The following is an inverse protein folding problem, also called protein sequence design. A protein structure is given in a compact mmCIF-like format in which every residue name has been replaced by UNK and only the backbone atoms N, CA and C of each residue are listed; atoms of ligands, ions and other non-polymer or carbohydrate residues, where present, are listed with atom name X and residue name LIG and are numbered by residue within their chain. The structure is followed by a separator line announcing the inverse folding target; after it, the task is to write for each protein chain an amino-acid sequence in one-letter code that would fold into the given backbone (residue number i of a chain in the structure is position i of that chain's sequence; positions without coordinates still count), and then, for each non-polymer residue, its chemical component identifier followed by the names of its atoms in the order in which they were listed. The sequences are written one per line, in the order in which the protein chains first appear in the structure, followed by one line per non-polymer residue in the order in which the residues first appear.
data_IF_835771171822
#
_entry.id   IF_835771171822
#
_cell.length_a   1.000
_cell.length_b   1.000
_cell.length_c   1.000
_cell.angle_alpha   90.00
_cell.angle_beta   90.00
_cell.angle_gamma   90.00
#
_symmetry.space_group_name_H-M   'P 1'
#
loop_
_entity.id
_entity.type
_entity.pdbx_description
1 polymer ?
#
# COMPACT_ATOMS: atom_id res chain seq x y z
N UNK A 1 -26.22 -10.40 -8.44
CA UNK A 1 -24.77 -9.88 -7.86
C UNK A 1 -24.12 -10.31 -8.30
N UNK A 2 -23.37 -8.83 -8.97
CA UNK A 2 -22.35 -8.37 -9.74
C UNK A 2 -21.18 -8.54 -9.45
N UNK A 3 -20.05 -9.51 -9.57
CA UNK A 3 -18.93 -9.43 -9.09
C UNK A 3 -18.55 -7.82 -8.88
N UNK A 4 -17.44 -7.54 -7.80
CA UNK A 4 -16.92 -5.98 -7.68
C UNK A 4 -15.78 -6.04 -8.58
N UNK A 5 -15.24 -5.30 -9.71
CA UNK A 5 -13.90 -5.03 -10.04
C UNK A 5 -12.97 -4.56 -8.87
N UNK A 6 -11.82 -5.60 -8.60
CA UNK A 6 -11.37 -5.34 -7.59
C UNK A 6 -10.51 -4.25 -8.07
N UNK A 7 -10.38 -2.90 -6.99
CA UNK A 7 -9.93 -1.48 -7.60
C UNK A 7 -8.45 -1.54 -8.57
N UNK A 8 -8.22 -0.81 -8.86
CA UNK A 8 -6.82 -0.75 -9.79
C UNK A 8 -5.70 -0.21 -8.63
N UNK A 9 -5.90 0.55 -6.93
CA UNK A 9 -5.38 0.95 -6.75
C UNK A 9 -5.95 0.61 -4.91
N UNK A 10 -5.49 -0.01 -3.92
CA UNK A 10 -5.75 -0.08 -2.43
C UNK A 10 -5.74 1.07 -1.59
N UNK A 11 -4.88 2.23 -1.88
CA UNK A 11 -4.02 3.14 -1.75
C UNK A 11 -2.98 4.12 -2.65
N UNK A 12 -2.17 4.39 -1.46
CA UNK A 12 -1.15 5.36 -1.86
C UNK A 12 0.33 4.79 -1.08
N UNK A 13 1.08 4.41 -1.79
CA UNK A 13 2.76 3.90 -0.75
C UNK A 13 3.61 5.28 -1.25
N UNK A 14 4.85 5.64 -0.50
CA UNK A 14 5.81 6.44 0.15
C UNK A 14 6.55 6.55 0.32
N UNK A 15 8.12 6.63 0.02
CA UNK A 15 9.40 6.76 0.89
C UNK A 15 9.77 7.81 1.42
N UNK A 16 9.84 8.16 2.12
CA UNK A 16 10.69 9.02 3.00
C UNK A 16 11.92 9.25 2.47
N UNK A 17 12.66 10.42 3.44
CA UNK A 17 14.08 10.28 3.36
C UNK A 17 14.49 9.22 3.98
N UNK A 18 14.42 8.78 5.10
CA UNK A 18 14.92 8.13 6.45
C UNK A 18 14.57 6.33 5.57
N UNK A 19 14.11 6.11 4.17
CA UNK A 19 13.71 5.67 3.92
C UNK A 19 12.79 4.16 4.53
N UNK A 20 11.75 5.13 5.22
CA UNK A 20 10.61 4.40 5.56
C UNK A 20 9.41 4.41 4.69
N UNK A 21 8.78 3.56 4.27
CA UNK A 21 7.83 3.25 3.67
C UNK A 21 6.34 4.18 4.56
N UNK A 22 5.65 4.51 3.94
CA UNK A 22 4.23 5.08 4.41
C UNK A 22 3.42 4.71 3.41
N UNK A 23 2.32 3.80 3.61
CA UNK A 23 1.55 2.91 3.21
C UNK A 23 0.04 3.80 3.57
N UNK A 24 -0.89 4.56 2.82
CA UNK A 24 -2.04 5.35 3.16
C UNK A 24 -2.97 4.02 2.56
N UNK A 25 -3.47 2.87 2.93
CA UNK A 25 -4.57 2.00 2.67
C UNK A 25 -5.88 2.69 2.65
N UNK A 26 -6.85 2.31 1.71
CA UNK A 26 -8.17 2.47 2.03
C UNK A 26 -8.65 1.07 1.45
N UNK A 27 -10.30 1.05 2.01
CA UNK A 27 -10.72 -0.40 2.07
C UNK A 27 -12.36 0.18 2.08
N UNK A 28 -13.03 0.01 0.51
CA UNK A 28 -14.14 0.16 0.38
C UNK A 28 -14.71 -1.43 0.17
N UNK A 29 -16.29 -1.33 1.07
CA UNK A 29 -17.41 -2.24 0.97
C UNK A 29 -18.46 -1.18 0.75
N UNK A 30 -19.43 -2.01 -0.06
CA UNK A 30 -20.86 -1.72 0.08
C UNK A 30 -21.57 -0.99 1.18
N UNK A 31 -20.94 -0.71 2.34
CA UNK A 31 -21.55 -0.35 3.16
C UNK A 31 -20.31 0.42 4.23
N UNK A 32 -19.51 0.22 3.97
CA UNK A 32 -18.03 0.97 4.51
C UNK A 32 -16.81 1.43 4.15
N UNK A 33 -16.33 2.54 4.23
CA UNK A 33 -14.79 2.59 3.61
C UNK A 33 -14.33 3.15 4.93
N UNK A 34 -12.62 1.84 5.09
CA UNK A 34 -12.01 1.95 6.18
C UNK A 34 -10.99 2.81 5.62
N UNK A 35 -9.98 3.79 6.37
CA UNK A 35 -8.82 4.23 5.51
C UNK A 35 -7.82 3.77 7.02
N UNK A 36 -6.52 3.33 6.75
CA UNK A 36 -5.38 2.69 7.38
C UNK A 36 -4.11 3.58 7.22
N UNK A 37 -3.88 4.30 8.04
CA UNK A 37 -2.07 4.42 8.05
C UNK A 37 -0.54 3.33 8.71
N UNK A 38 0.07 3.05 7.44
CA UNK A 38 0.93 1.66 8.27
C UNK A 38 2.06 2.47 7.69
N UNK A 39 3.30 2.21 8.51
CA UNK A 39 4.76 2.85 8.59
C UNK A 39 5.58 1.80 9.13
N UNK A 40 6.21 1.44 7.73
CA UNK A 40 7.55 0.26 7.33
C UNK A 40 8.51 1.17 7.71
N UNK A 41 9.44 0.64 8.89
CA UNK A 41 11.00 1.27 8.76
C UNK A 41 11.66 0.02 8.15
N UNK A 42 13.08 0.40 7.63
CA UNK A 42 13.94 -0.64 6.71
C UNK A 42 14.10 -2.18 7.90
N UNK A 43 13.90 -1.78 8.97
CA UNK A 43 14.28 -2.59 10.42
C UNK A 43 12.84 -3.90 10.27
N UNK A 44 11.90 -3.21 9.68
CA UNK A 44 10.34 -3.96 9.88
C UNK A 44 11.28 -5.26 8.89
N UNK A 45 10.40 -6.64 9.33
CA UNK A 45 10.44 -7.85 8.66
C UNK A 45 9.72 -7.87 7.52
N UNK A 46 8.44 -7.15 7.68
CA UNK A 46 7.93 -6.77 6.21
C UNK A 46 8.23 -5.71 5.22
N UNK A 47 9.26 -5.17 5.32
CA UNK A 47 9.56 -3.90 4.70
C UNK A 47 10.18 -4.80 3.01
N UNK A 48 11.21 -5.83 3.08
CA UNK A 48 11.40 -6.48 1.74
C UNK A 48 10.66 -6.79 1.17
N UNK A 49 9.34 -7.32 1.49
CA UNK A 49 8.10 -7.86 1.01
C UNK A 49 6.96 -6.69 0.56
N UNK A 50 7.36 -5.82 1.10
CA UNK A 50 6.09 -4.65 0.61
C UNK A 50 6.86 -3.90 -0.78
N UNK A 51 8.52 -3.61 -0.26
CA UNK A 51 8.78 -3.38 -1.45
C UNK A 51 8.37 -3.80 -2.77
N UNK A 52 9.33 -5.56 -2.43
CA UNK A 52 8.55 -5.86 -3.46
C UNK A 52 7.43 -6.23 -4.05
N UNK A 53 6.03 -6.22 -3.62
CA UNK A 53 4.79 -6.08 -3.57
C UNK A 53 4.42 -4.77 -4.51
N UNK A 54 5.14 -3.83 -3.65
CA UNK A 54 4.94 -2.70 -5.06
C UNK A 54 5.70 -2.55 -6.11
N UNK A 55 6.58 -3.38 -6.47
CA UNK A 55 7.53 -3.72 -7.34
C UNK A 55 8.43 -2.32 -7.83
N UNK A 56 9.12 -1.93 -6.36
CA UNK A 56 10.08 -1.10 -5.94
C UNK A 56 9.56 -0.09 -5.23
N UNK A 57 10.44 0.82 -4.82
CA UNK A 57 9.70 2.27 -4.41
C UNK A 57 11.43 2.83 -3.86
N UNK A 58 11.28 4.11 -4.55
CA UNK A 58 12.55 5.01 -3.82
C UNK A 58 12.24 5.97 -2.97
N UNK A 59 13.38 6.31 -2.43
CA UNK A 59 13.19 7.90 -1.10
C UNK A 59 11.87 8.94 -2.02
N UNK A 60 11.96 9.29 -1.31
CA UNK A 60 10.93 10.67 -1.88
C UNK A 60 10.05 10.12 -3.40
N UNK A 61 9.47 9.10 -4.08
CA UNK A 61 9.02 8.82 -4.77
C UNK A 61 7.44 8.39 -3.90
N UNK A 62 6.33 7.89 -4.71
CA UNK A 62 4.83 8.09 -3.80
C UNK A 62 4.18 7.31 -4.92
N UNK A 63 3.80 5.97 -5.23
CA UNK A 63 2.81 5.30 -6.56
C UNK A 63 1.51 4.53 -5.79
N UNK A 64 0.61 4.55 -6.86
CA UNK A 64 -0.83 3.33 -6.18
C UNK A 64 0.32 2.39 -5.68
N UNK A 65 -0.90 1.81 -4.65
CA UNK A 65 -0.29 0.49 -4.22
C UNK A 65 -1.26 -0.55 -4.96
N UNK A 66 -0.87 -1.64 -5.39
CA UNK A 66 -1.71 -2.60 -6.11
C UNK A 66 -2.20 -3.74 -4.84
N UNK A 67 -3.71 -4.15 -5.47
CA UNK A 67 -4.37 -4.96 -4.56
C UNK A 67 -3.13 -6.46 -4.15
N UNK A 68 -3.22 -6.90 -3.26
CA UNK A 68 -2.84 -8.14 -2.79
C UNK A 68 -3.40 -8.88 -3.52
N UNK A 69 -2.65 -10.41 -4.06
CA UNK A 69 -2.79 -11.10 -4.22
C UNK A 69 -3.48 -12.43 -3.52
N UNK A 70 -4.74 -12.99 -3.75
CA UNK A 70 -5.00 -13.53 -2.76
C UNK A 70 -4.06 -14.89 -2.44
#
# INVERSE_FOLDING_TARGET
MTPATPPASIGTASMRADGTIVLNLIAETDAITGEARIEITPRDPRYKDTIEHLGGLQQGQAKPIPPWPE
#
